data_IF_624812124203
#
_entry.id   IF_624812124203
#
_cell.length_a   1.000
_cell.length_b   1.000
_cell.length_c   1.000
_cell.angle_alpha   90.00
_cell.angle_beta   90.00
_cell.angle_gamma   90.00
#
_symmetry.space_group_name_H-M   'P 1'
#
loop_
_entity.id
_entity.type
_entity.pdbx_description
1 polymer ?
#
# COMPACT_ATOMS: atom_id res chain seq x y z
N UNK A 1 -5.22 -20.53 1.97
CA UNK A 1 -3.60 -21.00 1.28
C UNK A 1 -3.25 -20.07 -0.04
N UNK A 2 -4.19 -19.47 -1.12
CA UNK A 2 -3.89 -18.76 -1.67
C UNK A 2 -2.95 -17.52 -1.56
N UNK A 3 -3.81 -17.10 -0.01
CA UNK A 3 -4.21 -15.01 -0.15
C UNK A 3 -2.28 -14.81 0.57
N UNK A 4 -1.62 -15.87 1.36
CA UNK A 4 0.05 -16.06 1.54
C UNK A 4 0.96 -15.35 1.02
N UNK A 5 0.73 -15.52 -0.27
CA UNK A 5 1.62 -15.72 -1.81
C UNK A 5 1.43 -13.91 -2.06
N UNK A 6 0.34 -13.25 -2.01
CA UNK A 6 0.36 -11.79 -1.99
C UNK A 6 1.02 -10.88 -1.42
N UNK A 7 1.02 -11.66 0.09
CA UNK A 7 1.53 -10.80 1.24
C UNK A 7 2.99 -10.61 1.44
N UNK A 8 3.42 -11.91 0.67
CA UNK A 8 5.06 -11.95 0.26
C UNK A 8 4.96 -11.10 -1.17
N UNK A 9 4.39 -10.87 -1.80
CA UNK A 9 4.67 -9.96 -2.64
C UNK A 9 4.52 -8.22 -2.69
N UNK A 10 4.55 -7.79 -1.42
CA UNK A 10 5.06 -7.03 -1.04
C UNK A 10 5.87 -6.47 0.29
N UNK A 11 7.10 -5.70 -0.14
CA UNK A 11 8.02 -5.39 0.96
C UNK A 11 7.31 -4.84 1.87
N UNK A 12 8.10 -4.91 3.39
CA UNK A 12 7.33 -4.19 4.21
C UNK A 12 7.27 -2.90 4.45
N UNK A 13 7.83 -2.34 3.51
CA UNK A 13 7.81 -0.90 3.74
C UNK A 13 6.39 -0.67 2.73
N UNK A 14 6.34 -1.57 1.61
CA UNK A 14 5.04 -1.36 0.07
C UNK A 14 3.90 -1.56 1.14
N UNK A 15 4.02 -2.85 2.29
CA UNK A 15 2.73 -3.26 2.92
C UNK A 15 2.07 -2.27 4.11
N UNK A 16 3.06 -1.74 4.98
CA UNK A 16 2.62 -0.50 5.91
C UNK A 16 2.34 0.61 5.42
N UNK A 17 2.72 1.05 4.31
CA UNK A 17 1.95 1.97 3.45
C UNK A 17 0.87 1.74 2.95
N UNK A 18 0.42 0.27 2.49
CA UNK A 18 -1.05 0.01 2.13
C UNK A 18 -1.92 -0.08 3.36
N UNK A 19 -1.41 -0.38 4.95
CA UNK A 19 -2.18 -0.50 5.85
C UNK A 19 -2.57 0.98 6.33
N UNK A 20 -1.94 1.98 5.84
CA UNK A 20 -1.82 3.65 6.34
C UNK A 20 -2.91 4.19 5.48
N UNK A 21 -3.06 3.36 4.41
CA UNK A 21 -4.06 3.72 3.37
C UNK A 21 -5.20 3.74 3.30
N UNK A 22 -5.42 1.98 4.32
CA UNK A 22 -6.66 1.88 4.26
C UNK A 22 -7.20 2.10 5.69
N UNK A 23 -6.55 2.38 6.28
CA UNK A 23 -7.02 3.84 7.86
C UNK A 23 -7.68 5.21 6.85
N UNK A 24 -7.05 5.68 5.63
CA UNK A 24 -7.44 6.55 5.31
C UNK A 24 -6.52 8.19 5.12
N UNK A 25 -5.03 7.36 5.53
CA UNK A 25 -4.16 8.46 5.42
C UNK A 25 -3.62 9.13 4.44
N UNK A 26 -3.51 10.34 4.38
CA UNK A 26 -3.21 11.28 3.38
C UNK A 26 -1.72 10.77 3.05
N UNK A 27 -0.60 11.20 1.90
CA UNK A 27 0.00 10.62 1.72
C UNK A 27 1.48 11.81 2.70
N UNK A 28 0.88 12.97 3.52
CA UNK A 28 1.15 13.61 4.32
C UNK A 28 1.78 12.75 5.88
N UNK A 29 0.24 12.38 5.89
CA UNK A 29 0.44 11.83 7.59
C UNK A 29 1.08 10.52 7.43
N UNK A 30 0.99 9.71 6.91
CA UNK A 30 1.83 8.79 6.39
C UNK A 30 3.60 9.21 5.94
N UNK A 31 4.13 9.81 5.63
CA UNK A 31 5.04 10.38 5.62
C UNK A 31 5.70 10.83 7.28
N UNK A 32 5.03 11.42 7.74
CA UNK A 32 5.14 11.82 9.12
C UNK A 32 5.26 10.94 9.99
N UNK A 33 4.36 9.43 10.13
CA UNK A 33 4.28 8.37 10.86
C UNK A 33 5.24 7.73 10.42
N UNK A 34 5.82 7.18 9.05
CA UNK A 34 6.76 6.68 8.81
C UNK A 34 8.12 7.38 8.34
N UNK A 35 8.56 8.65 8.96
CA UNK A 35 9.72 9.52 9.01
C UNK A 35 10.27 9.46 7.90
N UNK A 36 9.66 9.43 6.70
CA UNK A 36 10.44 10.06 4.95
C UNK A 36 9.85 11.19 4.50
N UNK A 37 10.31 11.41 3.65
CA UNK A 37 9.44 12.47 2.53
C UNK A 37 8.34 11.83 2.10
N UNK A 38 6.94 13.12 1.93
CA UNK A 38 6.09 12.82 0.78
C UNK A 38 6.33 12.10 -0.62
N UNK A 39 7.38 12.50 -1.25
CA UNK A 39 7.64 12.15 -2.30
C UNK A 39 8.29 10.85 -2.33
N UNK A 40 9.23 10.24 -1.21
CA UNK A 40 9.25 8.53 -0.99
C UNK A 40 7.64 7.99 -1.38
N UNK A 41 6.57 8.68 -0.16
CA UNK A 41 5.82 7.77 -0.32
C UNK A 41 4.82 8.03 -1.55
N UNK A 42 5.11 8.66 -2.47
CA UNK A 42 3.88 8.66 -3.51
C UNK A 42 4.80 7.80 -4.95
N UNK A 43 6.59 8.24 -4.58
CA UNK A 43 7.36 7.22 -5.25
C UNK A 43 6.69 4.90 -5.18
N UNK A 44 6.62 4.81 -3.53
CA UNK A 44 6.45 3.58 -2.97
C UNK A 44 5.08 3.43 -3.80
N UNK A 45 3.84 4.44 -3.59
CA UNK A 45 2.54 4.30 -4.39
C UNK A 45 2.76 3.91 -5.45
N UNK A 46 3.20 4.71 -6.26
CA UNK A 46 3.61 4.39 -7.84
C UNK A 46 3.99 3.02 -7.81
N UNK A 47 4.92 2.57 -7.08
CA UNK A 47 5.71 1.08 -7.42
C UNK A 47 4.52 -0.10 -7.32
N UNK A 48 4.14 0.32 -6.01
CA UNK A 48 2.70 -0.71 -5.80
C UNK A 48 2.02 -0.79 -6.29
N UNK A 49 1.37 0.30 -7.18
CA UNK A 49 0.23 0.29 -8.57
C UNK A 49 0.87 -0.55 -9.82
N UNK A 50 1.62 -0.26 -9.84
CA UNK A 50 2.68 -1.03 -11.33
C UNK A 50 2.60 -2.17 -10.23
N UNK A 51 2.81 -2.61 -9.89
CA UNK A 51 3.56 -4.15 -9.58
C UNK A 51 2.06 -5.30 -9.19
N UNK A 52 0.64 -4.23 -8.27
CA UNK A 52 -0.62 -4.97 -8.44
C UNK A 52 -1.26 -4.79 -9.71
N UNK A 53 -0.69 -3.74 -10.80
CA UNK A 53 -2.18 -3.48 -11.98
C UNK A 53 -3.10 -2.78 -11.23
N UNK A 54 -2.78 -2.14 -10.41
CA UNK A 54 -4.52 -1.41 -9.64
C UNK A 54 -4.63 -0.07 -10.49
N UNK A 55 -5.63 -0.11 -10.77
CA UNK A 55 -5.96 1.41 -11.23
C UNK A 55 -5.33 2.60 -10.85
N UNK A 56 -5.95 2.31 -9.25
CA UNK A 56 -5.49 3.73 -8.40
C UNK A 56 -5.71 2.74 -6.89
N UNK A 57 -5.27 3.59 -6.24
CA UNK A 57 -5.24 3.63 -4.66
C UNK A 57 -6.08 3.05 -3.71
N UNK A 58 -7.49 3.66 -4.27
CA UNK A 58 -8.77 2.95 -3.46
C UNK A 58 -9.13 1.37 -4.09
N UNK A 59 -9.05 1.39 -6.08
CA UNK A 59 -8.85 0.10 -6.32
C UNK A 59 -8.19 -1.26 -5.46
N UNK A 60 -7.07 -0.81 -5.44
CA UNK A 60 -5.32 -1.39 -4.74
C UNK A 60 -6.27 -2.03 -3.40
N UNK A 61 -6.58 -0.97 -2.38
CA UNK A 61 -6.99 -1.17 -1.23
C UNK A 61 -8.10 -2.36 -0.83
N UNK A 62 -9.35 -1.81 -1.45
CA UNK A 62 -10.34 -2.55 -1.65
C UNK A 62 -10.08 -4.06 -2.74
N UNK A 63 -9.12 -4.12 -3.09
CA UNK A 63 -8.50 -5.43 -3.57
C UNK A 63 -7.32 -6.33 -2.63
N UNK A 64 -7.00 -5.73 -1.50
CA UNK A 64 -6.04 -6.17 -0.39
C UNK A 64 -6.90 -6.56 0.60
N UNK A 65 -8.37 -5.73 0.51
CA UNK A 65 -9.20 -6.15 1.79
C UNK A 65 -10.11 -6.91 1.43
N UNK A 66 -10.78 -7.56 0.14
CA UNK A 66 -11.35 -8.66 -0.38
C UNK A 66 -10.72 -9.57 -0.66
N UNK A 67 -9.49 -9.47 -0.67
CA UNK A 67 -8.61 -10.95 -0.47
C UNK A 67 -7.97 -11.08 0.86
N UNK A 68 -8.41 -10.28 2.26
CA UNK A 68 -8.42 -10.50 3.26
C UNK A 68 -6.63 -10.26 3.64
N UNK A 69 -5.83 -9.40 2.74
CA UNK A 69 -4.77 -8.98 2.92
C UNK A 69 -4.22 -8.27 4.38
N UNK A 70 -5.34 -7.56 4.70
CA UNK A 70 -5.02 -6.29 5.18
C UNK A 70 -6.98 -6.53 6.19
#
# INVERSE_FOLDING_TARGET
>A
MEYLDLRLNFTTREFEIINLLAEGNSAKEIADELFVSVDTVKTHRKNILRKTEAKNTIALVATCIRKGLI
#
